data_IF_347082259585
#
_entry.id   IF_347082259585
#
_cell.length_a   1.000
_cell.length_b   1.000
_cell.length_c   1.000
_cell.angle_alpha   90.00
_cell.angle_beta   90.00
_cell.angle_gamma   90.00
#
_symmetry.space_group_name_H-M   'P 1'
#
loop_
_entity.id
_entity.type
_entity.pdbx_description
1 polymer ?
#
# COMPACT_ATOMS: atom_id res chain seq x y z
N UNK A 1 -6.42 28.84 23.37
CA UNK A 1 -7.52 28.97 22.71
C UNK A 1 -7.31 28.44 20.92
N UNK A 2 -5.68 28.27 20.45
CA UNK A 2 -4.94 27.94 19.10
C UNK A 2 -5.33 26.31 19.15
N UNK A 3 -6.23 25.64 20.15
CA UNK A 3 -6.34 24.20 20.39
C UNK A 3 -7.28 24.20 19.56
N UNK A 4 -8.08 25.16 19.45
CA UNK A 4 -9.23 25.10 18.67
C UNK A 4 -8.74 24.34 17.12
N UNK A 5 -7.96 24.86 16.65
CA UNK A 5 -7.69 24.73 15.26
C UNK A 5 -7.18 23.46 15.48
N UNK A 6 -6.33 22.90 16.31
CA UNK A 6 -6.05 21.36 16.11
C UNK A 6 -7.39 20.54 16.79
N UNK A 7 -8.04 20.75 17.39
CA UNK A 7 -9.34 20.02 17.98
C UNK A 7 -10.06 20.38 16.61
N UNK A 8 -10.21 21.09 15.70
CA UNK A 8 -10.58 20.82 14.47
C UNK A 8 -10.38 19.96 13.24
N UNK A 9 -8.98 19.92 13.25
CA UNK A 9 -8.59 18.57 12.92
C UNK A 9 -8.58 17.47 13.28
N UNK A 10 -8.80 17.19 14.08
CA UNK A 10 -9.14 15.79 15.03
C UNK A 10 -10.47 15.50 14.86
N UNK A 11 -11.57 16.56 14.58
CA UNK A 11 -12.70 16.35 14.42
C UNK A 11 -13.58 15.72 13.84
N UNK A 12 -12.72 15.01 12.10
CA UNK A 12 -12.71 14.00 11.38
C UNK A 12 -12.24 12.98 11.04
N UNK A 13 -11.37 12.84 12.48
CA UNK A 13 -10.28 11.64 12.02
C UNK A 13 -11.53 9.89 11.91
N UNK A 14 -12.52 10.28 12.19
CA UNK A 14 -13.41 8.45 12.17
C UNK A 14 -13.46 8.85 10.92
N UNK A 15 -14.16 9.44 10.43
CA UNK A 15 -14.11 9.67 8.66
C UNK A 15 -13.40 9.04 7.63
N UNK A 16 -11.78 10.26 8.10
CA UNK A 16 -11.07 9.84 7.00
C UNK A 16 -10.28 8.82 7.41
N UNK A 17 -10.45 8.30 8.81
CA UNK A 17 -9.33 6.86 8.81
C UNK A 17 -10.14 5.92 8.32
N UNK A 18 -11.56 5.79 8.07
CA UNK A 18 -12.16 4.43 7.81
C UNK A 18 -12.09 4.78 6.15
N UNK A 19 -11.93 5.82 5.67
CA UNK A 19 -11.72 5.71 4.02
C UNK A 19 -10.28 6.12 4.11
N UNK A 20 -9.31 6.18 4.71
CA UNK A 20 -7.51 5.37 4.19
C UNK A 20 -7.41 4.22 4.87
N UNK A 21 -8.47 3.68 5.76
CA UNK A 21 -8.26 2.28 6.02
C UNK A 21 -8.67 1.36 5.17
N UNK A 22 -9.54 2.03 4.09
CA UNK A 22 -10.04 1.22 3.23
C UNK A 22 -8.63 0.77 1.87
N UNK A 23 -8.11 1.91 1.56
CA UNK A 23 -7.32 1.70 1.02
C UNK A 23 -5.27 0.99 1.33
N UNK A 24 -5.78 1.23 2.83
CA UNK A 24 -3.88 0.28 3.04
C UNK A 24 -5.06 -1.03 3.29
N UNK A 25 -6.29 -1.40 3.65
CA UNK A 25 -6.61 -3.00 3.62
C UNK A 25 -6.33 -3.43 2.40
N UNK A 26 -6.79 -2.59 0.88
CA UNK A 26 -6.50 -3.27 -0.29
C UNK A 26 -5.02 -3.50 -0.54
N UNK A 27 -4.26 -2.79 -0.32
CA UNK A 27 -2.83 -2.68 0.16
C UNK A 27 -1.95 -3.63 0.55
N UNK A 28 -2.68 -3.71 2.04
CA UNK A 28 -1.30 -4.95 2.55
C UNK A 28 -2.11 -6.65 2.09
N UNK A 29 -3.81 -6.36 1.35
CA UNK A 29 -3.90 -7.65 0.86
C UNK A 29 -3.34 -7.89 -0.50
N UNK A 30 -3.20 -6.95 -1.49
CA UNK A 30 -2.42 -7.32 -2.37
C UNK A 30 -1.00 -7.67 -2.41
N UNK A 31 -0.30 -6.72 -0.99
CA UNK A 31 0.98 -6.98 -0.68
C UNK A 31 1.07 -8.80 -0.35
N UNK A 32 0.29 -8.96 0.56
CA UNK A 32 0.56 -10.63 1.09
C UNK A 32 -0.01 -11.26 -0.13
N UNK A 33 -1.09 -11.05 -1.22
CA UNK A 33 -0.89 -12.28 -2.23
C UNK A 33 0.21 -12.00 -2.85
N UNK A 34 1.42 -11.04 -3.11
CA UNK A 34 2.38 -10.74 -4.65
C UNK A 34 3.28 -10.86 -3.81
N UNK A 35 3.67 -10.70 -2.51
CA UNK A 35 4.96 -10.71 -1.90
C UNK A 35 5.86 -12.44 -2.14
N UNK A 36 6.66 -12.42 -2.60
CA UNK A 36 7.58 -13.88 -2.80
C UNK A 36 7.73 -14.53 -0.93
N UNK A 37 7.50 -15.35 -1.10
CA UNK A 37 7.64 -16.45 0.40
C UNK A 37 8.17 -17.84 -0.21
N UNK A 38 8.70 -18.38 0.59
CA UNK A 38 9.22 -19.91 0.31
C UNK A 38 7.99 -20.66 -0.06
N UNK A 39 8.11 -21.21 -1.53
CA UNK A 39 7.14 -21.95 -1.88
C UNK A 39 6.61 -21.24 -3.09
N UNK A 40 6.91 -20.24 -3.32
CA UNK A 40 6.10 -19.35 -4.08
C UNK A 40 5.27 -17.71 -3.75
N UNK A 41 4.54 -17.09 -4.35
CA UNK A 41 3.58 -16.57 -4.18
C UNK A 41 2.06 -16.78 -3.71
N UNK A 42 1.77 -16.12 -2.40
CA UNK A 42 0.40 -17.02 -2.50
C UNK A 42 -0.92 -16.73 -3.34
N UNK A 43 -0.68 -15.94 -4.07
CA UNK A 43 -1.44 -16.19 -5.10
C UNK A 43 -1.36 -16.73 -6.12
N UNK A 44 -0.15 -16.91 -6.15
CA UNK A 44 0.04 -18.71 -6.92
C UNK A 44 -0.32 -20.03 -6.64
N UNK A 45 -0.55 -19.56 -5.19
CA UNK A 45 -1.09 -21.38 -4.44
C UNK A 45 -2.34 -21.12 -4.37
N UNK A 46 -2.77 -20.19 -4.11
CA UNK A 46 -4.23 -20.02 -4.44
C UNK A 46 -5.50 -19.89 -5.64
N UNK A 47 -4.75 -19.52 -6.86
CA UNK A 47 -4.84 -20.01 -7.64
C UNK A 47 -4.96 -21.42 -8.61
N UNK A 48 -3.71 -22.11 -7.63
CA UNK A 48 -3.91 -23.82 -8.04
C UNK A 48 -4.51 -24.21 -7.10
N UNK A 49 -5.23 -23.20 -6.02
CA UNK A 49 -6.27 -24.20 -5.76
C UNK A 49 -7.49 -23.95 -6.27
N UNK A 50 -7.72 -23.05 -6.59
CA UNK A 50 -9.00 -22.38 -7.66
C UNK A 50 -8.83 -23.61 -8.73
N UNK A 51 -7.98 -23.70 -8.65
CA UNK A 51 -7.92 -24.87 -10.53
C UNK A 51 -8.62 -26.03 -10.37
N UNK A 52 -8.13 -26.88 -9.00
CA UNK A 52 -8.49 -27.93 -8.67
C UNK A 52 -9.75 -28.21 -7.89
N UNK A 53 -10.36 -27.17 -7.31
CA UNK A 53 -11.35 -27.35 -6.77
C UNK A 53 -12.88 -26.83 -7.24
N UNK A 54 -12.19 -26.30 -8.78
CA UNK A 54 -13.57 -25.65 -9.71
C UNK A 54 -13.66 -24.47 -9.12
N UNK A 55 -13.70 -23.83 -7.48
CA UNK A 55 -13.89 -22.40 -7.69
C UNK A 55 -12.98 -21.59 -7.11
N UNK A 56 -13.32 -20.12 -6.89
CA UNK A 56 -12.55 -19.47 -6.72
C UNK A 56 -12.26 -19.31 -5.22
N UNK A 57 -11.39 -19.36 -4.35
CA UNK A 57 -11.29 -19.44 -2.64
C UNK A 57 -10.88 -17.55 -2.65
N UNK A 58 -11.93 -17.75 -1.41
CA UNK A 58 -11.76 -16.60 -0.82
C UNK A 58 -10.83 -15.32 -1.02
N UNK A 59 -9.64 -16.33 -0.26
CA UNK A 59 -8.47 -15.73 -0.02
C UNK A 59 -7.99 -14.38 -1.26
N UNK A 60 -8.64 -14.90 -2.57
CA UNK A 60 -7.95 -14.27 -3.58
C UNK A 60 -8.68 -13.15 -3.81
N UNK A 61 -10.09 -12.45 -3.45
CA UNK A 61 -10.45 -11.77 -3.55
C UNK A 61 -10.14 -10.20 -2.64
N UNK A 62 -9.96 -10.63 -1.24
CA UNK A 62 -9.79 -9.36 -0.90
C UNK A 62 -10.52 -8.34 -1.00
N UNK A 63 -10.44 -7.64 -0.33
CA UNK A 63 -11.14 -5.55 -0.38
C UNK A 63 -10.82 -4.96 -1.32
N UNK A 64 -11.76 -4.62 -2.40
CA UNK A 64 -11.09 -3.71 -3.70
C UNK A 64 -10.96 -2.32 -3.52
N UNK A 65 -10.02 -2.10 -4.56
CA UNK A 65 -9.06 -0.46 -4.86
C UNK A 65 -10.72 0.41 -4.80
N UNK A 66 -10.42 1.10 -3.53
CA UNK A 66 -11.46 2.51 -3.56
C UNK A 66 -10.94 3.23 -5.17
N UNK A 67 -12.30 3.62 -5.59
CA UNK A 67 -11.90 4.15 -6.73
C UNK A 67 -11.45 6.08 -6.49
N UNK A 68 -11.53 6.34 -5.31
CA UNK A 68 -10.73 7.57 -4.80
C UNK A 68 -9.46 7.37 -4.88
N UNK A 69 -9.04 6.10 -4.49
CA UNK A 69 -7.46 5.81 -4.30
C UNK A 69 -6.87 5.34 -5.14
N UNK A 70 -7.27 5.30 -6.54
CA UNK A 70 -7.08 4.46 -7.27
C UNK A 70 -5.48 5.15 -8.01
N UNK A 71 -5.77 6.05 -8.13
CA UNK A 71 -4.42 7.28 -8.09
C UNK A 71 -3.22 7.11 -7.55
N UNK A 72 -3.62 6.88 -6.17
CA UNK A 72 -2.83 7.05 -5.47
C UNK A 72 -1.74 5.56 -5.34
N UNK A 73 -2.98 4.51 -5.97
CA UNK A 73 -1.88 2.66 -5.95
C UNK A 73 -0.96 3.34 -6.88
N UNK A 74 -1.98 3.94 -8.04
CA UNK A 74 -1.16 3.79 -9.31
C UNK A 74 0.45 4.93 -8.91
N UNK A 75 0.76 5.74 -8.57
CA UNK A 75 1.60 6.58 -7.94
C UNK A 75 2.68 5.62 -7.22
N UNK A 76 2.42 4.71 -6.01
CA UNK A 76 2.91 3.95 -5.34
C UNK A 76 3.71 2.90 -6.33
N UNK A 77 3.10 2.53 -7.40
CA UNK A 77 3.50 1.84 -8.51
C UNK A 77 4.69 1.59 -9.06
N UNK A 78 4.46 2.97 -9.07
CA UNK A 78 5.46 3.70 -10.31
C UNK A 78 6.34 4.39 -9.18
N UNK A 79 6.49 4.57 -8.40
CA UNK A 79 7.62 4.99 -7.43
C UNK A 79 8.27 3.67 -6.70
N UNK A 80 7.90 2.32 -6.67
CA UNK A 80 7.76 1.29 -6.00
C UNK A 80 9.13 1.00 -7.51
N UNK A 81 8.83 0.59 -8.86
CA UNK A 81 9.56 0.53 -9.61
C UNK A 81 10.72 1.28 -9.68
N UNK A 82 10.93 2.41 -9.09
CA UNK A 82 12.10 3.76 -9.38
C UNK A 82 12.66 3.20 -8.02
N UNK A 83 12.26 2.45 -6.86
CA UNK A 83 12.61 2.63 -5.99
C UNK A 83 14.04 2.06 -5.88
N UNK A 84 14.97 2.89 -5.08
CA UNK A 84 16.50 2.42 -4.39
C UNK A 84 16.59 1.12 -3.89
N UNK A 85 17.79 0.52 -4.56
CA UNK A 85 18.08 -0.69 -3.89
C UNK A 85 19.34 -0.74 -3.11
N UNK A 86 19.54 -0.99 -1.72
CA UNK A 86 21.05 -0.58 -0.79
C UNK A 86 21.15 -1.54 -0.71
N UNK A 87 22.63 -1.75 0.19
CA UNK A 87 22.77 -2.84 0.98
C UNK A 87 21.73 -3.94 1.21
N UNK A 88 21.40 -3.27 1.82
CA UNK A 88 20.48 -4.56 2.50
C UNK A 88 18.85 -4.51 2.00
N UNK A 89 19.28 -4.69 0.65
CA UNK A 89 17.76 -4.54 -0.46
C UNK A 89 16.90 -3.45 -0.77
N UNK A 90 15.64 -3.43 -1.10
CA UNK A 90 14.75 -2.29 -1.37
C UNK A 90 14.90 -1.53 -0.02
N UNK A 91 14.92 -0.06 -0.60
CA UNK A 91 15.02 0.93 0.74
C UNK A 91 13.24 1.69 0.55
N UNK A 92 13.35 2.00 1.52
CA UNK A 92 11.92 2.58 2.09
C UNK A 92 12.06 3.94 1.18
N UNK A 93 10.65 4.45 0.16
CA UNK A 93 10.62 5.43 -0.70
C UNK A 93 11.06 6.60 0.46
N UNK A 94 11.12 8.01 -0.28
CA UNK A 94 11.64 9.06 1.01
C UNK A 94 11.16 10.28 0.40
N UNK A 95 11.10 11.33 0.69
CA UNK A 95 10.00 12.73 0.27
C UNK A 95 11.02 12.90 -0.97
N UNK A 96 12.60 13.03 -1.07
CA UNK A 96 12.84 12.95 -2.04
C UNK A 96 12.38 12.44 -3.47
N UNK A 97 12.60 11.36 -2.98
CA UNK A 97 11.24 10.30 -4.06
C UNK A 97 10.46 10.90 -5.03
N UNK A 98 9.49 11.48 -3.82
CA UNK A 98 8.01 11.49 -4.48
C UNK A 98 8.46 13.22 -5.05
N UNK A 99 9.20 13.79 -4.15
CA UNK A 99 9.48 15.19 -5.03
C UNK A 99 9.92 14.93 -7.06
N UNK A 100 10.61 13.98 -6.90
CA UNK A 100 11.17 13.94 -7.80
C UNK A 100 10.49 13.53 -8.85
N UNK A 101 9.49 12.27 -8.62
CA UNK A 101 8.37 11.65 -8.91
C UNK A 101 7.35 12.45 -9.90
N UNK A 102 6.94 13.54 -8.47
CA UNK A 102 5.90 14.28 -8.96
C UNK A 102 6.29 15.35 -9.70
N UNK A 103 7.55 15.95 -10.15
CA UNK A 103 7.89 16.95 -11.05
C UNK A 103 8.28 16.24 -12.44
N UNK A 104 8.67 15.60 -12.44
CA UNK A 104 8.97 14.44 -13.77
C UNK A 104 7.98 14.13 -14.13
N UNK A 105 6.94 13.41 -13.58
CA UNK A 105 5.70 13.14 -14.14
C UNK A 105 4.66 14.12 -14.41
N UNK A 106 4.71 15.47 -13.38
CA UNK A 106 3.47 16.35 -13.42
C UNK A 106 2.55 16.33 -12.69
N UNK A 107 2.15 14.95 -11.45
CA UNK A 107 1.67 14.48 -10.79
C UNK A 107 1.37 15.59 -9.89
N UNK A 108 0.25 16.12 -9.25
CA UNK A 108 0.30 16.89 -8.09
C UNK A 108 -0.10 16.09 -7.09
N UNK A 109 0.56 16.54 -5.83
CA UNK A 109 0.02 15.26 -4.54
C UNK A 109 -0.80 16.75 -3.39
N UNK A 110 -1.15 16.53 -3.13
CA UNK A 110 -1.78 16.86 -1.90
C UNK A 110 -0.91 16.85 -0.30
N UNK A 111 -0.56 17.49 0.47
CA UNK A 111 -0.15 16.49 1.64
C UNK A 111 -0.57 15.76 2.43
N UNK A 112 -2.19 15.84 2.44
CA UNK A 112 -2.55 14.37 3.33
C UNK A 112 -2.33 12.93 2.26
N UNK A 113 -2.33 13.25 0.48
CA UNK A 113 -1.80 12.05 -0.23
C UNK A 113 -0.89 11.45 -0.06
N UNK A 114 0.36 12.80 -0.41
CA UNK A 114 1.65 11.95 0.10
C UNK A 114 2.02 11.37 1.45
N UNK A 115 1.48 12.15 2.60
CA UNK A 115 1.61 10.92 3.96
C UNK A 115 0.40 9.63 3.61
N UNK A 116 -0.40 9.61 2.93
CA UNK A 116 -0.70 8.44 2.47
C UNK A 116 -0.02 7.54 1.75
N UNK A 117 0.65 8.04 0.76
CA UNK A 117 1.28 7.61 -0.11
C UNK A 117 2.46 6.46 0.61
N UNK A 118 3.45 7.65 1.73
CA UNK A 118 4.14 6.95 2.57
C UNK A 118 3.76 6.08 3.77
N UNK A 119 2.33 5.81 3.84
CA UNK A 119 2.28 4.74 5.18
C UNK A 119 1.89 3.55 4.48
N UNK A 120 1.50 4.05 2.62
CA UNK A 120 1.30 2.65 2.24
C UNK A 120 2.39 1.79 2.04
N UNK A 121 3.94 2.94 1.69
CA UNK A 121 4.86 2.18 1.78
C UNK A 121 5.42 1.31 3.21
N UNK A 122 4.97 2.01 4.08
CA UNK A 122 5.20 1.32 5.21
C UNK A 122 4.48 -0.12 5.66
N UNK A 123 3.24 0.10 4.80
CA UNK A 123 2.74 -1.15 5.01
C UNK A 123 3.26 -2.08 4.26
N UNK A 124 3.65 -2.12 3.07
CA UNK A 124 4.74 -3.03 1.69
C UNK A 124 5.56 -3.36 2.99
N UNK A 125 7.02 -2.59 3.68
CA UNK A 125 7.69 -3.57 4.61
C UNK A 125 6.92 -4.02 5.76
N UNK A 126 6.12 -3.91 6.21
CA UNK A 126 5.61 -4.02 7.50
C UNK A 126 4.89 -5.84 6.54
N UNK A 127 4.24 -5.89 5.86
CA UNK A 127 3.89 -7.37 5.02
C UNK A 127 5.03 -7.80 4.87
N UNK A 128 5.94 -7.77 4.33
CA UNK A 128 7.30 -7.96 4.24
C UNK A 128 7.47 -8.96 5.34
N UNK A 129 7.98 -7.90 6.32
CA UNK A 129 8.58 -8.53 7.58
C UNK A 129 7.87 -9.40 8.12
N UNK A 130 6.52 -9.23 7.95
CA UNK A 130 5.31 -10.56 8.71
C UNK A 130 5.80 -11.73 8.04
N UNK A 131 5.61 -11.63 6.36
CA UNK A 131 5.83 -12.88 5.90
C UNK A 131 7.42 -13.71 5.87
N UNK A 132 8.57 -12.89 6.25
CA UNK A 132 9.72 -13.38 6.28
C UNK A 132 9.48 -13.60 7.91
N UNK A 133 9.06 -13.07 8.69
CA UNK A 133 9.20 -13.60 10.12
C UNK A 133 8.37 -14.96 10.20
N UNK A 134 7.45 -15.04 8.99
CA UNK A 134 6.94 -17.00 9.49
C UNK A 134 7.51 -18.04 8.99
N UNK A 135 9.27 -17.69 8.63
CA UNK A 135 9.72 -18.79 8.36
C UNK A 135 9.94 -20.09 9.01
#
# INVERSE_FOLDING_TARGET
VDQAAGRGARRRPGKLAARDGELIAFARHRFDLDLPRKGGRKRDHLESVARQLGRRPAGLDGPPLPAWGEHLWSAWLDLHQGRRVGFNGAEPLSWADLDAWSRLTGAEMRPDEVALLMRIDREFFAVRGEIEGKK
#
